data_IF_588330923405
#
_entry.id   IF_588330923405
#
_cell.length_a   1.000
_cell.length_b   1.000
_cell.length_c   1.000
_cell.angle_alpha   90.00
_cell.angle_beta   90.00
_cell.angle_gamma   90.00
#
_symmetry.space_group_name_H-M   'P 1'
#
loop_
_entity.id
_entity.type
_entity.pdbx_description
1 polymer ?
#
# COMPACT_ATOMS: atom_id res chain seq x y z
N UNK A 1 -35.08 30.41 -1.83
CA UNK A 1 -34.88 30.14 -0.80
C UNK A 1 -33.57 30.00 -0.55
N UNK A 2 -32.66 30.42 -0.94
CA UNK A 2 -30.87 30.41 -0.86
C UNK A 2 -30.74 30.28 0.34
N UNK A 3 -30.32 29.34 0.96
CA UNK A 3 -29.87 28.93 2.34
C UNK A 3 -28.07 29.21 1.77
N UNK A 4 -27.21 30.26 2.52
CA UNK A 4 -26.03 30.42 2.12
C UNK A 4 -25.17 29.72 2.80
N UNK A 5 -24.14 29.82 1.93
CA UNK A 5 -22.78 29.01 2.42
C UNK A 5 -22.34 29.49 3.73
N UNK A 6 -22.70 30.39 4.32
CA UNK A 6 -22.27 31.28 5.64
C UNK A 6 -22.08 30.74 6.94
N UNK A 7 -22.51 29.39 7.29
CA UNK A 7 -22.62 29.03 8.49
C UNK A 7 -21.45 27.88 9.18
N UNK A 8 -20.30 27.96 8.48
CA UNK A 8 -18.95 27.96 9.11
C UNK A 8 -18.31 28.50 9.82
N UNK A 9 -19.16 28.44 10.88
CA UNK A 9 -18.07 29.66 11.88
C UNK A 9 -17.27 30.01 11.59
N UNK A 10 -16.84 31.50 11.78
CA UNK A 10 -15.73 32.40 11.30
C UNK A 10 -14.68 32.00 12.40
N UNK A 11 -13.75 31.00 12.19
CA UNK A 11 -12.70 31.28 12.78
C UNK A 11 -11.57 31.95 11.23
N UNK A 12 -11.21 33.28 11.00
CA UNK A 12 -10.25 33.36 10.23
C UNK A 12 -9.26 32.78 9.82
N UNK A 13 -9.13 31.53 8.97
CA UNK A 13 -7.83 30.56 8.31
C UNK A 13 -6.70 31.80 7.97
N UNK A 14 -6.61 32.97 9.02
CA UNK A 14 -5.30 33.43 8.87
C UNK A 14 -4.42 32.37 8.30
N UNK A 15 -3.84 31.82 7.42
CA UNK A 15 -2.07 31.13 7.65
C UNK A 15 -1.18 31.96 7.66
N UNK A 16 -1.06 31.86 9.54
CA UNK A 16 -0.15 32.23 9.79
C UNK A 16 1.24 31.91 8.83
N UNK A 17 1.96 32.16 7.99
CA UNK A 17 2.91 31.54 7.60
C UNK A 17 4.39 31.41 8.49
N UNK A 18 4.19 32.55 9.41
CA UNK A 18 5.07 32.65 10.28
C UNK A 18 5.15 31.11 11.64
N UNK A 19 3.57 30.67 11.44
CA UNK A 19 3.83 29.81 12.22
C UNK A 19 4.47 28.26 11.87
N UNK A 20 4.59 28.22 10.79
CA UNK A 20 5.93 27.17 9.51
C UNK A 20 6.75 27.31 9.67
N UNK A 21 7.56 28.86 10.58
CA UNK A 21 8.77 28.65 10.74
C UNK A 21 9.12 28.75 12.28
N UNK A 22 8.46 28.33 13.23
CA UNK A 22 8.33 28.24 14.80
C UNK A 22 8.25 26.79 14.84
N UNK A 23 9.51 26.29 15.38
CA UNK A 23 9.20 24.91 15.21
C UNK A 23 9.10 23.98 16.73
N UNK A 24 8.41 25.36 17.94
CA UNK A 24 7.98 24.48 19.41
C UNK A 24 6.29 24.60 18.17
N UNK A 25 6.15 25.71 18.25
CA UNK A 25 4.65 25.19 17.46
C UNK A 25 4.36 24.48 16.20
N UNK A 26 5.39 24.24 15.71
CA UNK A 26 5.08 22.83 14.99
C UNK A 26 4.95 21.74 15.64
N UNK A 27 6.18 21.34 16.46
CA UNK A 27 5.81 20.35 17.35
C UNK A 27 4.24 20.50 18.48
N UNK A 28 3.86 21.21 18.98
CA UNK A 28 2.44 21.64 19.67
C UNK A 28 1.27 21.25 18.57
N UNK A 29 1.53 21.24 17.47
CA UNK A 29 0.51 20.67 16.52
C UNK A 29 1.02 19.51 16.11
N UNK A 30 1.62 18.45 16.59
CA UNK A 30 2.08 17.28 15.83
C UNK A 30 2.22 16.41 17.09
N UNK A 31 1.15 16.01 18.15
CA UNK A 31 0.88 15.38 18.67
C UNK A 31 1.74 13.77 18.91
N UNK A 32 1.10 13.56 17.68
CA UNK A 32 0.81 11.82 16.72
C UNK A 32 2.62 11.72 16.27
N UNK A 33 3.63 12.92 16.33
CA UNK A 33 4.95 12.68 15.50
C UNK A 33 4.94 12.62 14.10
N UNK A 34 3.78 13.07 13.23
CA UNK A 34 3.74 12.46 12.17
C UNK A 34 4.53 13.17 11.21
N UNK A 35 5.33 14.27 11.33
CA UNK A 35 6.09 14.69 10.58
C UNK A 35 7.66 14.15 10.07
N UNK A 36 7.68 13.15 11.78
CA UNK A 36 8.80 12.58 12.18
C UNK A 36 8.58 11.37 11.15
N UNK A 37 7.82 10.56 11.31
CA UNK A 37 6.98 9.48 10.67
C UNK A 37 6.85 9.88 8.90
N UNK A 38 6.49 11.02 8.61
CA UNK A 38 6.84 11.02 7.15
C UNK A 38 7.96 11.66 6.43
N UNK A 39 8.66 12.12 7.40
CA UNK A 39 10.87 12.19 7.10
C UNK A 39 11.27 11.01 7.13
N UNK A 40 10.79 9.68 7.40
CA UNK A 40 11.61 8.84 7.67
C UNK A 40 10.94 7.73 6.22
N UNK A 41 10.59 9.00 5.22
CA UNK A 41 9.86 7.88 4.00
C UNK A 41 11.42 6.98 3.63
N UNK A 42 12.63 7.52 2.96
CA UNK A 42 13.53 7.28 2.45
C UNK A 42 14.54 6.23 3.39
N UNK A 43 13.56 5.90 4.66
CA UNK A 43 14.12 4.81 5.06
C UNK A 43 13.24 3.53 5.23
N UNK A 44 11.70 3.91 5.28
CA UNK A 44 10.64 2.82 4.46
C UNK A 44 11.54 2.33 3.39
N UNK A 45 11.78 3.08 2.04
CA UNK A 45 12.19 2.51 1.18
C UNK A 45 13.28 1.63 1.46
N UNK A 46 14.55 2.04 2.11
CA UNK A 46 15.81 1.15 1.82
C UNK A 46 15.28 -0.11 2.69
N UNK A 47 13.89 -0.32 4.10
CA UNK A 47 13.98 -1.60 4.59
C UNK A 47 13.02 -2.51 3.88
N UNK A 48 11.99 -1.65 3.09
CA UNK A 48 11.14 -2.29 2.19
C UNK A 48 11.98 -3.14 1.27
N UNK A 49 13.13 -2.46 0.40
CA UNK A 49 13.67 -3.23 -0.49
C UNK A 49 14.48 -4.30 -0.26
N UNK A 50 15.32 -4.25 1.13
CA UNK A 50 15.78 -5.38 1.89
C UNK A 50 14.98 -6.43 1.95
N UNK A 51 13.69 -6.04 2.93
CA UNK A 51 12.56 -7.12 3.04
C UNK A 51 12.33 -7.95 1.78
N UNK A 52 12.08 -7.45 0.76
CA UNK A 52 11.44 -8.08 -0.78
C UNK A 52 13.00 -8.37 -1.03
N UNK A 53 14.32 -8.17 -0.80
CA UNK A 53 15.65 -9.13 -1.54
C UNK A 53 15.38 -10.62 0.07
N UNK A 54 14.95 -10.49 0.37
CA UNK A 54 14.89 -11.70 1.85
C UNK A 54 13.91 -12.41 1.42
N UNK A 55 12.71 -11.90 0.79
CA UNK A 55 11.74 -12.55 0.14
C UNK A 55 11.75 -13.55 -0.88
N UNK A 56 11.54 -14.90 -0.95
CA UNK A 56 11.22 -15.52 -2.48
C UNK A 56 10.37 -14.95 -3.21
N UNK A 57 10.58 -14.35 -4.01
CA UNK A 57 9.57 -13.48 -5.05
C UNK A 57 9.46 -14.76 -6.81
N UNK A 58 9.85 -15.80 -6.31
CA UNK A 58 10.27 -16.25 -7.49
C UNK A 58 8.62 -16.39 -8.82
N UNK A 59 7.72 -16.24 -8.07
CA UNK A 59 6.61 -16.78 -8.51
C UNK A 59 6.16 -15.26 -9.51
N UNK A 60 6.92 -14.32 -9.58
CA UNK A 60 6.62 -12.92 -10.33
C UNK A 60 8.07 -12.90 -11.28
N UNK A 61 7.51 -13.35 -12.54
CA UNK A 61 8.56 -13.51 -13.58
C UNK A 61 7.76 -12.96 -14.67
N UNK A 62 8.49 -12.46 -15.75
CA UNK A 62 8.52 -11.97 -17.05
C UNK A 62 6.73 -12.97 -18.08
N UNK A 63 7.06 -13.93 -17.80
CA UNK A 63 6.37 -15.21 -18.42
C UNK A 63 4.96 -15.66 -17.94
N UNK A 64 5.12 -14.92 -16.25
CA UNK A 64 4.07 -14.96 -15.98
C UNK A 64 2.75 -13.95 -15.39
N UNK A 65 2.45 -13.05 -16.49
CA UNK A 65 2.07 -11.56 -16.80
C UNK A 65 0.57 -11.98 -16.29
N UNK A 66 0.26 -11.38 -15.62
CA UNK A 66 -1.45 -11.38 -15.14
C UNK A 66 -2.50 -10.89 -16.28
N UNK A 67 -3.64 -10.92 -16.19
CA UNK A 67 -4.50 -10.16 -16.68
C UNK A 67 -5.03 -8.89 -16.13
N UNK A 68 -5.03 -8.93 -14.71
CA UNK A 68 -4.85 -7.94 -13.94
C UNK A 68 -4.30 -7.83 -12.46
N UNK A 69 -3.69 -6.85 -12.16
CA UNK A 69 -3.27 -6.73 -10.56
C UNK A 69 -3.81 -6.21 -9.53
N UNK A 70 -4.61 -7.01 -8.65
CA UNK A 70 -5.45 -6.41 -7.55
C UNK A 70 -5.10 -6.31 -6.46
N UNK A 71 -5.11 -4.88 -5.78
CA UNK A 71 -4.50 -4.69 -4.80
C UNK A 71 -5.68 -4.66 -3.47
N UNK A 72 -5.43 -5.46 -2.65
CA UNK A 72 -6.61 -5.17 -1.77
C UNK A 72 -5.93 -4.30 -0.61
N UNK A 73 -6.69 -3.54 -0.03
CA UNK A 73 -6.01 -2.94 0.79
C UNK A 73 -6.64 -1.63 1.60
N UNK A 74 -6.88 -1.81 2.69
CA UNK A 74 -8.33 -0.40 3.20
C UNK A 74 -7.15 1.27 3.55
N UNK A 75 -7.48 2.18 3.54
CA UNK A 75 -7.30 3.81 3.26
C UNK A 75 -5.62 3.85 2.91
N UNK A 76 -5.00 4.06 3.97
CA UNK A 76 -3.30 4.16 3.29
C UNK A 76 -2.61 2.97 2.71
N UNK A 77 -3.05 2.01 2.85
CA UNK A 77 -2.72 0.57 2.47
C UNK A 77 -3.46 0.34 1.42
N UNK A 78 -4.63 0.93 0.60
CA UNK A 78 -5.24 1.15 -0.46
C UNK A 78 -4.23 1.93 -1.54
N UNK A 79 -3.59 3.11 -1.09
CA UNK A 79 -2.83 4.12 -1.78
C UNK A 79 -1.73 3.88 -1.97
N UNK A 80 -1.11 2.87 -1.47
CA UNK A 80 0.06 2.17 -2.15
C UNK A 80 -0.42 1.69 -3.85
N UNK A 81 -1.88 1.31 -3.80
CA UNK A 81 -1.84 0.90 -4.97
C UNK A 81 -2.20 1.46 -6.01
N UNK A 82 -2.68 2.76 -5.51
CA UNK A 82 -2.66 3.96 -6.83
C UNK A 82 -1.11 4.28 -7.20
N UNK A 83 -0.07 4.44 -6.29
CA UNK A 83 1.53 4.77 -6.33
C UNK A 83 2.18 3.49 -7.88
N UNK A 84 1.33 1.91 -7.52
CA UNK A 84 1.60 1.18 -8.49
C UNK A 84 0.93 1.56 -9.59
N UNK A 85 -0.48 1.68 -10.02
CA UNK A 85 -1.08 2.07 -11.04
C UNK A 85 -0.51 3.54 -11.52
N UNK A 86 -0.17 4.71 -10.79
CA UNK A 86 0.43 5.47 -11.53
C UNK A 86 2.19 5.34 -12.33
N UNK A 87 2.43 4.63 -11.74
CA UNK A 87 3.66 3.73 -11.92
C UNK A 87 3.96 3.17 -13.27
N UNK A 88 2.93 2.32 -13.13
CA UNK A 88 2.85 1.37 -14.83
C UNK A 88 2.11 2.82 -15.92
N UNK A 89 1.20 3.14 -15.51
CA UNK A 89 0.54 3.83 -16.38
C UNK A 89 -0.06 3.68 -16.99
N UNK A 90 -1.36 4.81 -18.33
CA UNK A 90 -2.09 4.18 -18.96
C UNK A 90 -1.98 3.16 -20.01
N UNK A 91 -1.17 3.14 -20.47
CA UNK A 91 -0.21 2.31 -21.75
C UNK A 91 0.00 0.99 -21.36
N UNK A 92 -0.06 0.52 -20.11
CA UNK A 92 -0.22 -0.53 -19.33
C UNK A 92 -1.34 -1.94 -20.58
N UNK A 93 -0.93 -2.81 -20.89
CA UNK A 93 -2.03 -4.27 -20.77
C UNK A 93 -2.53 -4.79 -19.70
N UNK A 94 -1.98 -4.26 -18.60
CA UNK A 94 -2.28 -4.99 -17.45
C UNK A 94 -2.85 -4.38 -16.08
N UNK A 95 -4.11 -3.84 -16.13
CA UNK A 95 -4.64 -3.19 -15.04
C UNK A 95 -4.45 -3.50 -13.78
N UNK A 96 -4.66 -2.09 -12.82
CA UNK A 96 -4.13 -2.40 -11.85
C UNK A 96 -5.72 -1.86 -11.31
N UNK A 97 -6.11 -2.78 -10.28
CA UNK A 97 -7.78 -2.62 -9.94
C UNK A 97 -7.15 -2.51 -7.99
N UNK A 98 -7.90 -1.44 -7.29
CA UNK A 98 -7.89 -1.35 -6.07
C UNK A 98 -8.94 -1.72 -5.50
N UNK A 99 -9.09 -2.73 -4.40
CA UNK A 99 -10.71 -2.94 -3.71
C UNK A 99 -9.53 -2.59 -2.33
N UNK A 100 -10.92 -1.91 -1.81
CA UNK A 100 -11.02 -1.33 -0.87
C UNK A 100 -12.21 -1.72 0.42
N UNK A 101 -12.50 -3.27 0.21
CA UNK A 101 -13.70 -3.89 0.61
C UNK A 101 -13.33 -5.55 1.11
N UNK A 102 -14.59 -5.90 1.74
CA UNK A 102 -14.35 -7.60 2.14
C UNK A 102 -14.48 -8.45 1.44
N UNK A 103 -14.82 -7.95 -0.08
CA UNK A 103 -15.51 -8.76 -1.41
C UNK A 103 -14.36 -8.69 -2.37
N UNK A 104 -14.05 -9.80 -2.87
CA UNK A 104 -12.74 -10.10 -4.07
C UNK A 104 -13.84 -10.23 -5.04
N UNK A 105 -14.15 -9.12 -6.44
CA UNK A 105 -14.15 -9.10 -7.15
C UNK A 105 -14.89 -10.23 -7.88
N UNK A 106 -15.73 -10.67 -8.52
CA UNK A 106 -15.94 -12.02 -8.72
C UNK A 106 -15.41 -12.78 -10.04
N UNK A 107 -15.16 -11.61 -10.80
CA UNK A 107 -14.48 -11.99 -12.23
C UNK A 107 -13.03 -12.38 -11.77
N UNK A 108 -12.36 -11.93 -10.72
CA UNK A 108 -10.99 -12.56 -9.91
C UNK A 108 -10.39 -13.90 -9.85
N UNK A 109 -9.58 -14.50 -10.76
CA UNK A 109 -9.26 -15.77 -10.76
C UNK A 109 -8.07 -15.79 -11.22
N UNK A 110 -7.18 -17.54 -11.33
CA UNK A 110 -5.96 -17.50 -11.37
C UNK A 110 -5.04 -17.48 -12.05
N UNK A 111 -6.64 -16.25 -13.13
CA UNK A 111 -5.28 -15.58 -14.50
C UNK A 111 -4.75 -13.95 -13.88
N UNK A 112 -5.21 -13.66 -12.68
CA UNK A 112 -4.65 -12.50 -11.76
C UNK A 112 -4.36 -12.69 -10.78
N UNK A 113 -3.38 -11.24 -10.27
CA UNK A 113 -2.37 -11.20 -9.14
C UNK A 113 -3.27 -10.79 -7.90
N UNK A 114 -2.96 -11.11 -6.96
CA UNK A 114 -3.86 -10.38 -5.99
C UNK A 114 -2.83 -10.21 -4.95
N UNK A 115 -2.11 -8.99 -4.56
CA UNK A 115 -1.57 -7.75 -3.64
C UNK A 115 -1.91 -7.51 -2.19
N UNK A 116 -2.12 -8.05 -1.15
CA UNK A 116 -2.67 -8.15 0.00
C UNK A 116 -1.87 -6.90 1.12
N UNK A 117 -2.33 -6.19 1.08
CA UNK A 117 -1.49 -5.04 2.39
C UNK A 117 -2.78 -4.80 3.08
N UNK A 118 -1.62 -5.14 4.36
CA UNK A 118 -2.41 -4.74 5.58
C UNK A 118 -1.24 -4.13 6.44
N UNK A 119 -0.85 -2.95 7.24
CA UNK A 119 0.10 -2.20 7.76
C UNK A 119 0.08 -3.20 9.26
N UNK A 120 -0.83 -3.44 9.79
CA UNK A 120 -1.00 -3.97 10.85
C UNK A 120 -1.27 -5.29 10.68
N UNK A 121 -1.15 -6.12 9.68
CA UNK A 121 -1.75 -7.37 9.47
C UNK A 121 -3.06 -7.93 9.97
N UNK A 122 -4.20 -6.91 10.21
CA UNK A 122 -4.88 -7.53 11.06
C UNK A 122 -6.32 -6.95 10.33
N UNK A 123 -6.28 -6.34 9.40
CA UNK A 123 -7.30 -5.65 8.50
C UNK A 123 -8.35 -6.91 8.40
N UNK A 124 -9.42 -6.69 8.86
CA UNK A 124 -9.93 -8.14 8.66
C UNK A 124 -11.06 -8.14 6.79
N UNK A 125 -11.23 -7.26 6.40
CA UNK A 125 -11.31 -6.67 4.85
C UNK A 125 -10.05 -7.41 4.21
N UNK A 126 -8.96 -7.21 4.05
CA UNK A 126 -7.97 -7.21 3.46
C UNK A 126 -7.80 -8.71 3.92
N UNK A 127 -7.76 -9.45 4.95
CA UNK A 127 -8.00 -10.72 5.44
C UNK A 127 -9.09 -11.70 4.50
N UNK A 128 -10.34 -11.24 4.37
CA UNK A 128 -11.30 -11.73 4.12
C UNK A 128 -10.95 -12.30 2.13
N UNK A 129 -10.37 -10.67 2.07
CA UNK A 129 -9.99 -10.66 0.05
C UNK A 129 -8.79 -11.85 0.01
N UNK A 130 -7.55 -11.59 0.95
CA UNK A 130 -6.89 -12.75 0.88
C UNK A 130 -6.82 -13.72 0.50
N UNK A 131 -7.74 -14.50 2.11
CA UNK A 131 -8.03 -15.95 1.94
C UNK A 131 -9.05 -16.12 0.78
N UNK A 132 -9.96 -15.81 0.08
CA UNK A 132 -11.30 -15.43 -0.69
C UNK A 132 -9.90 -15.84 -2.43
N UNK A 133 -9.35 -14.99 -2.15
CA UNK A 133 -8.21 -14.89 -3.14
C UNK A 133 -7.09 -17.28 -3.04
N UNK A 134 -7.08 -16.87 -1.98
CA UNK A 134 -6.32 -18.08 -2.09
C UNK A 134 -7.01 -19.16 -2.56
N UNK A 135 -8.15 -18.98 -1.73
CA UNK A 135 -9.29 -20.06 -2.11
C UNK A 135 -9.49 -20.34 -3.96
N UNK A 136 -9.38 -19.26 -4.60
CA UNK A 136 -9.61 -18.87 -6.16
C UNK A 136 -8.48 -19.33 -6.82
N UNK A 137 -7.63 -19.76 -6.52
CA UNK A 137 -6.36 -20.38 -6.89
C UNK A 137 -5.75 -19.13 -7.39
N UNK A 138 -5.87 -17.57 -7.19
CA UNK A 138 -5.15 -16.91 -7.46
C UNK A 138 -3.17 -16.65 -7.44
N UNK A 139 -2.78 -16.11 -7.77
CA UNK A 139 -1.37 -15.92 -7.41
C UNK A 139 -1.28 -14.19 -6.48
N UNK A 140 -1.13 -14.93 -4.72
CA UNK A 140 -0.96 -14.26 -3.88
C UNK A 140 0.14 -13.91 -3.73
N UNK A 141 0.68 -12.39 -3.21
CA UNK A 141 1.63 -11.62 -2.13
C UNK A 141 0.93 -11.11 -1.48
N UNK A 142 1.25 -11.16 0.05
CA UNK A 142 0.68 -10.39 1.43
C UNK A 142 2.20 -9.28 1.55
N UNK A 143 1.60 -8.17 2.35
CA UNK A 143 2.81 -6.80 2.55
C UNK A 143 2.03 -6.66 3.94
N UNK A 144 2.77 -7.00 5.11
CA UNK A 144 2.51 -6.37 6.11
C UNK A 144 2.99 -6.55 7.97
N UNK A 145 2.47 -6.32 9.06
CA UNK A 145 3.41 -6.73 10.07
C UNK A 145 3.68 -7.99 10.04
N UNK A 146 5.03 -7.92 10.76
CA UNK A 146 5.38 -9.78 11.31
C UNK A 146 4.48 -10.50 12.22
N UNK A 147 4.44 -11.78 12.13
CA UNK A 147 3.29 -12.29 13.51
C UNK A 147 1.84 -12.00 13.33
N UNK A 148 1.27 -11.27 12.13
CA UNK A 148 0.23 -11.47 12.30
C UNK A 148 -0.99 -12.77 11.39
N UNK A 149 -1.87 -11.92 11.44
CA UNK A 149 -3.06 -13.20 10.60
C UNK A 149 -2.65 -12.97 9.41
N UNK A 150 -2.53 -12.29 8.49
CA UNK A 150 -2.38 -11.76 6.88
C UNK A 150 -0.46 -12.94 6.77
N UNK A 151 -0.03 -12.78 7.43
CA UNK A 151 1.36 -13.41 7.08
C UNK A 151 1.00 -15.13 7.20
N UNK A 152 0.28 -15.52 8.21
CA UNK A 152 -0.18 -16.78 8.10
C UNK A 152 -1.42 -17.35 7.10
N UNK A 153 -2.00 -16.46 6.44
CA UNK A 153 -2.98 -16.62 5.14
C UNK A 153 -1.58 -16.48 4.28
N UNK A 154 -0.80 -16.03 4.11
CA UNK A 154 0.20 -15.81 3.09
C UNK A 154 0.61 -17.13 3.26
N UNK A 155 1.23 -17.77 4.49
CA UNK A 155 2.44 -18.89 4.30
C UNK A 155 0.74 -20.59 4.25
N UNK A 156 -0.51 -20.48 4.81
CA UNK A 156 -1.05 -21.46 4.12
C UNK A 156 -1.22 -21.62 2.66
N UNK A 157 -1.20 -20.18 1.92
CA UNK A 157 -1.68 -20.24 0.61
C UNK A 157 -0.17 -20.81 -0.27
N UNK A 158 0.97 -20.33 0.65
CA UNK A 158 2.62 -20.83 -0.02
C UNK A 158 2.35 -19.56 -0.79
N UNK A 159 1.88 -18.34 -0.33
CA UNK A 159 2.41 -17.17 -0.97
C UNK A 159 3.41 -16.40 -0.32
N UNK A 160 4.22 -15.56 -0.88
CA UNK A 160 4.98 -14.39 -0.52
C UNK A 160 4.61 -14.00 0.23
N UNK A 161 5.55 -13.51 1.53
CA UNK A 161 5.24 -12.36 2.59
C UNK A 161 5.99 -11.37 2.64
N UNK A 162 6.31 -9.91 2.44
CA UNK A 162 6.86 -9.07 2.85
C UNK A 162 6.75 -8.15 3.91
N UNK A 163 7.68 -8.53 5.10
CA UNK A 163 7.35 -8.95 6.39
C UNK A 163 8.00 -6.86 6.45
N UNK A 164 6.98 -6.27 6.87
CA UNK A 164 6.49 -4.52 7.13
C UNK A 164 7.35 -4.30 8.10
N UNK A 165 8.80 -3.20 7.92
CA UNK A 165 9.35 -3.02 9.17
C UNK A 165 8.07 -1.97 10.75
N UNK A 166 8.04 -2.61 11.73
CA UNK A 166 7.60 -2.03 12.33
C UNK A 166 7.91 -0.31 12.79
N UNK A 167 6.59 0.37 12.13
CA UNK A 167 6.97 1.96 12.56
C UNK A 167 5.36 2.44 12.22
N UNK A 168 5.14 3.61 13.14
CA UNK A 168 4.73 4.71 12.79
C UNK A 168 2.90 4.53 12.84
N UNK A 169 2.16 5.55 12.27
CA UNK A 169 0.70 5.21 11.96
C UNK A 169 0.46 4.82 10.88
N UNK A 170 -0.35 3.53 10.02
CA UNK A 170 -0.36 3.11 9.10
C UNK A 170 -0.48 4.12 7.88
N UNK A 171 -1.26 5.68 8.13
CA UNK A 171 -1.24 6.46 6.95
C UNK A 171 0.50 6.98 7.07
N UNK A 172 1.31 7.04 7.55
CA UNK A 172 2.81 7.41 7.33
C UNK A 172 3.46 6.66 6.68
N UNK A 173 2.92 4.93 6.43
CA UNK A 173 3.77 4.20 5.90
C UNK A 173 3.72 3.48 4.38
N UNK A 174 3.21 4.78 3.41
CA UNK A 174 3.02 4.83 2.11
C UNK A 174 4.01 3.59 1.37
N UNK A 175 5.71 4.10 1.97
CA UNK A 175 6.68 3.64 1.04
C UNK A 175 6.75 2.47 1.60
N UNK A 176 6.46 1.84 2.57
CA UNK A 176 6.74 0.35 3.14
C UNK A 176 6.14 -0.32 2.84
N UNK A 177 4.56 -0.27 2.22
CA UNK A 177 3.86 -0.55 1.63
C UNK A 177 3.64 -0.33 -0.08
N UNK A 178 3.99 0.61 -0.64
CA UNK A 178 4.28 0.59 -1.95
C UNK A 178 5.13 -0.23 -2.45
N UNK A 179 6.56 -0.29 -1.94
CA UNK A 179 7.87 -0.42 -2.29
C UNK A 179 7.82 -1.87 -2.91
N UNK A 180 6.93 -2.52 -2.26
CA UNK A 180 6.90 -4.26 -2.65
C UNK A 180 6.09 -4.37 -3.64
N UNK A 181 5.24 -3.55 -3.98
CA UNK A 181 4.33 -3.49 -4.98
C UNK A 181 5.09 -3.23 -6.51
N UNK A 182 5.98 -2.43 -6.12
CA UNK A 182 6.83 -1.85 -7.40
C UNK A 182 7.76 -2.72 -7.54
N UNK A 183 8.44 -3.02 -6.95
CA UNK A 183 9.39 -4.60 -6.89
C UNK A 183 9.03 -5.77 -7.10
N UNK A 184 7.46 -5.58 -6.94
CA UNK A 184 6.78 -7.18 -8.05
C UNK A 184 6.30 -7.04 -9.39
N UNK A 185 6.13 -5.31 -9.22
CA UNK A 185 5.59 -4.90 -10.77
C UNK A 185 6.79 -4.59 -11.78
N UNK A 186 8.15 -4.45 -11.50
CA UNK A 186 8.88 -4.31 -12.09
C UNK A 186 9.43 -5.69 -12.60
N UNK A 187 9.30 -6.73 -11.58
CA UNK A 187 9.82 -8.62 -11.95
C UNK A 187 8.67 -9.13 -12.84
N UNK A 188 7.36 -8.74 -12.66
CA UNK A 188 6.50 -8.53 -13.82
C UNK A 188 6.79 -8.15 -15.55
N UNK A 189 7.68 -6.99 -15.54
CA UNK A 189 7.83 -5.96 -16.56
C UNK A 189 6.31 -5.39 -16.96
N UNK A 190 5.81 -5.21 -15.54
CA UNK A 190 4.60 -4.04 -16.04
C UNK A 190 4.87 -3.03 -15.35
N UNK A 191 5.90 -2.18 -14.37
CA UNK A 191 6.62 -1.22 -14.20
C UNK A 191 8.06 -1.57 -14.14
N UNK A 192 8.27 -0.44 -14.91
CA UNK A 192 9.86 0.48 -15.32
C UNK A 192 10.27 1.21 -13.78
N UNK A 193 11.20 1.07 -12.78
CA UNK A 193 11.79 1.67 -11.94
C UNK A 193 12.91 2.21 -12.99
N UNK A 194 13.20 3.31 -13.21
CA UNK A 194 14.83 3.36 -13.77
C UNK A 194 15.45 3.17 -12.92
N UNK A 195 16.53 2.91 -13.41
CA UNK A 195 18.07 2.56 -12.67
C UNK A 195 18.44 3.65 -12.25
N UNK A 196 18.46 4.96 -13.06
CA UNK A 196 18.96 6.35 -12.92
C UNK A 196 19.10 7.38 -11.76
N UNK A 197 18.14 7.19 -10.52
CA UNK A 197 18.03 7.72 -9.61
C UNK A 197 18.69 7.73 -8.13
#
# INVERSE_FOLDING_TARGET
MSKGLDDWGGSEFVLAADRLDTLDVIEASDPGDVLRQVASAAAQVRTALRSCLETDLSAFTPDTRPRAIVVAGMGGSGLAGEVLGAVIGPASPVQVVIVQSDQLPGWVGAADIVLALSASGQTAETLAVATEAARRGCRLAAVGAQDSLLQRIAEQARAPFVALAPAGLPRSMLWGLAIPLLVIGERLVVARIAPDV
#
